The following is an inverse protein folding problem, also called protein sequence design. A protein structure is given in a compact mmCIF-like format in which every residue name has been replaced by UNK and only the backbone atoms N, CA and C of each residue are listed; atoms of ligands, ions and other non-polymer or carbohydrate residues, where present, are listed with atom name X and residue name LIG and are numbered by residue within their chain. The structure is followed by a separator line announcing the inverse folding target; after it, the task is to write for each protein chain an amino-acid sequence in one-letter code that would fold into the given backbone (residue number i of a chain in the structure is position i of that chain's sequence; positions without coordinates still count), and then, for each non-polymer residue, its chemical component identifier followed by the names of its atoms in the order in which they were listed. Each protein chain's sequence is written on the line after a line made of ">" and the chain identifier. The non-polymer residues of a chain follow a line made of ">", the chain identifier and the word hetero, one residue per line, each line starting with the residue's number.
data_IF_201005861294
#
_entry.id   IF_201005861294
#
_cell.length_a   1.000
_cell.length_b   1.000
_cell.length_c   1.000
_cell.angle_alpha   90.00
_cell.angle_beta   90.00
_cell.angle_gamma   90.00
#
_symmetry.space_group_name_H-M   'P 1'
#
loop_
_entity.id
_entity.type
_entity.pdbx_description
1 polymer ?
#
# COMPACT_ATOMS: atom_id res chain seq x y z
N UNK A 1 44.76 36.51 -45.87
CA UNK A 1 45.29 35.36 -46.76
C UNK A 1 43.90 34.46 -46.35
N UNK A 2 42.68 34.55 -47.61
CA UNK A 2 42.71 33.06 -48.63
C UNK A 2 42.11 31.87 -47.73
N UNK A 3 41.56 31.08 -48.10
CA UNK A 3 40.29 30.84 -48.74
C UNK A 3 39.57 29.87 -47.67
N UNK A 4 38.09 29.87 -48.42
CA UNK A 4 36.98 29.34 -49.00
C UNK A 4 36.61 28.42 -49.38
N UNK A 5 36.07 27.88 -49.23
CA UNK A 5 35.14 26.62 -49.97
C UNK A 5 34.26 25.61 -49.61
N UNK A 6 32.79 25.78 -49.00
CA UNK A 6 31.37 25.23 -50.00
C UNK A 6 31.27 23.65 -50.04
N UNK A 7 30.69 23.48 -49.66
CA UNK A 7 29.85 21.82 -49.64
C UNK A 7 28.36 21.69 -49.15
N UNK A 8 28.15 22.06 -50.20
CA UNK A 8 26.56 21.86 -50.15
C UNK A 8 25.90 20.46 -50.30
N UNK A 9 25.59 20.20 -49.15
CA UNK A 9 24.71 18.47 -49.53
C UNK A 9 23.39 18.31 -48.78
N UNK A 10 22.68 18.37 -50.04
CA UNK A 10 20.96 18.49 -49.58
C UNK A 10 20.74 17.36 -49.46
N UNK A 11 20.57 16.39 -48.58
CA UNK A 11 19.38 15.43 -48.64
C UNK A 11 18.39 15.08 -47.62
N UNK A 12 17.05 15.02 -48.31
CA UNK A 12 16.00 14.84 -47.80
C UNK A 12 15.88 13.76 -47.85
N UNK A 13 15.51 13.31 -46.41
CA UNK A 13 14.96 12.05 -45.70
C UNK A 13 13.57 12.41 -45.07
N UNK A 14 12.83 12.00 -46.54
CA UNK A 14 11.19 11.82 -45.65
C UNK A 14 11.47 10.56 -44.86
N UNK A 15 11.61 10.28 -43.57
CA UNK A 15 11.29 9.27 -42.97
C UNK A 15 9.64 9.74 -41.71
N UNK A 16 8.76 9.05 -42.02
CA UNK A 16 7.53 8.50 -41.09
C UNK A 16 8.02 8.17 -40.04
N UNK A 17 8.61 8.74 -39.09
CA UNK A 17 8.68 8.18 -37.89
C UNK A 17 7.75 8.13 -36.81
N UNK A 18 6.79 7.10 -37.16
CA UNK A 18 6.10 6.41 -35.57
C UNK A 18 6.91 6.58 -34.23
N UNK A 19 6.29 7.60 -33.88
CA UNK A 19 6.44 7.81 -32.49
C UNK A 19 5.94 6.65 -31.47
N UNK A 20 6.94 6.15 -30.81
CA UNK A 20 7.01 4.96 -29.71
C UNK A 20 5.96 6.34 -29.03
N UNK A 21 4.96 5.76 -28.41
CA UNK A 21 4.42 6.41 -27.64
C UNK A 21 5.03 6.16 -26.08
N UNK A 22 6.05 6.78 -25.80
CA UNK A 22 6.79 6.26 -24.51
C UNK A 22 5.56 6.67 -23.39
N UNK A 23 4.84 6.30 -23.29
CA UNK A 23 4.01 6.19 -21.89
C UNK A 23 5.25 5.78 -20.94
N UNK A 24 6.01 7.18 -20.32
CA UNK A 24 6.51 7.34 -19.01
C UNK A 24 5.79 6.89 -17.90
N UNK A 25 5.38 5.41 -18.00
CA UNK A 25 5.47 4.30 -16.63
C UNK A 25 6.29 5.47 -15.77
N UNK A 26 6.02 6.43 -15.32
CA UNK A 26 7.03 6.77 -14.20
C UNK A 26 6.96 5.15 -13.01
N UNK A 27 7.96 4.81 -13.13
CA UNK A 27 8.29 3.60 -12.30
C UNK A 27 7.71 3.97 -10.73
N UNK A 28 6.71 4.00 -10.57
CA UNK A 28 6.29 4.13 -9.40
C UNK A 28 6.61 2.95 -8.51
N UNK A 29 7.49 3.14 -7.52
CA UNK A 29 7.69 1.60 -6.59
C UNK A 29 6.62 0.90 -6.19
N UNK A 30 7.26 -0.32 -6.86
CA UNK A 30 6.21 -1.41 -6.39
C UNK A 30 4.90 -1.57 -6.45
N UNK A 31 3.81 -1.45 -6.44
CA UNK A 31 2.37 -1.49 -5.80
C UNK A 31 2.19 -2.15 -4.70
N UNK A 32 1.97 -1.30 -3.54
CA UNK A 32 1.61 -2.26 -1.91
C UNK A 32 0.96 -3.83 -2.13
N UNK A 33 0.86 -3.88 -3.52
CA UNK A 33 -0.21 -5.39 -3.62
C UNK A 33 0.98 -6.18 -4.26
N UNK A 34 2.08 -5.68 -4.93
CA UNK A 34 2.94 -6.60 -5.22
C UNK A 34 3.85 -7.14 -4.32
N UNK A 35 4.01 -6.80 -3.25
CA UNK A 35 5.18 -7.08 -1.91
C UNK A 35 4.18 -8.31 -1.31
N UNK A 36 3.10 -7.93 -0.82
CA UNK A 36 2.26 -9.31 -0.21
C UNK A 36 2.18 -10.31 -1.57
N UNK A 37 2.76 -10.95 -1.40
CA UNK A 37 3.31 -11.95 -2.77
C UNK A 37 1.91 -12.89 -2.58
N UNK A 38 0.42 -12.88 -2.78
CA UNK A 38 -0.23 -13.62 -2.99
C UNK A 38 -1.50 -12.49 -3.55
N UNK A 39 -2.27 -12.69 -4.35
CA UNK A 39 -3.53 -12.38 -4.74
C UNK A 39 -4.31 -11.72 -3.88
N UNK A 40 -4.30 -10.62 -3.97
CA UNK A 40 -5.33 -9.79 -3.26
C UNK A 40 -6.81 -10.75 -2.75
N UNK A 41 -7.14 -10.22 -1.20
CA UNK A 41 -8.17 -11.08 -1.09
C UNK A 41 -9.20 -10.94 -1.71
N UNK A 42 -10.31 -12.01 -2.25
CA UNK A 42 -11.36 -11.29 -2.37
C UNK A 42 -12.47 -10.71 -1.87
N UNK A 43 -13.16 -9.64 -2.55
CA UNK A 43 -14.24 -9.27 -1.66
C UNK A 43 -15.20 -9.98 -0.84
N UNK A 44 -15.64 -9.80 0.32
CA UNK A 44 -16.69 -10.67 0.67
C UNK A 44 -17.74 -10.30 0.18
N UNK A 45 -18.39 -11.77 0.16
CA UNK A 45 -19.98 -11.81 -0.65
C UNK A 45 -21.17 -10.46 -0.17
N UNK A 46 -22.15 -9.91 -1.03
CA UNK A 46 -22.65 -9.58 -0.48
C UNK A 46 -23.86 -9.54 0.34
N UNK A 47 -23.80 -10.63 0.72
CA UNK A 47 -24.91 -11.07 1.46
C UNK A 47 -24.24 -11.41 3.27
N UNK A 48 -22.52 -10.95 3.10
CA UNK A 48 -22.24 -10.95 4.46
C UNK A 48 -22.62 -10.30 5.68
N UNK A 49 -22.68 -10.90 6.86
CA UNK A 49 -23.42 -10.61 7.63
C UNK A 49 -22.70 -10.53 9.30
N UNK A 50 -21.78 -11.57 9.20
CA UNK A 50 -20.30 -11.43 10.34
C UNK A 50 -18.84 -11.72 10.28
N UNK A 51 -18.59 -11.32 10.98
CA UNK A 51 -17.08 -11.07 11.33
C UNK A 51 -16.42 -12.21 10.44
N UNK A 52 -16.41 -12.97 10.00
CA UNK A 52 -15.58 -14.05 9.35
C UNK A 52 -15.86 -14.28 7.76
N UNK A 53 -17.77 -13.62 7.58
CA UNK A 53 -17.64 -13.32 6.37
C UNK A 53 -17.00 -12.13 5.70
N UNK A 54 -16.82 -11.38 6.38
CA UNK A 54 -16.08 -10.14 5.91
C UNK A 54 -14.65 -10.20 5.84
N UNK A 55 -14.00 -11.37 6.78
CA UNK A 55 -12.60 -11.88 6.38
C UNK A 55 -11.91 -12.45 5.79
N UNK A 56 -11.49 -12.12 4.52
CA UNK A 56 -11.76 -13.29 3.25
C UNK A 56 -10.24 -13.11 2.99
N UNK A 57 -9.14 -12.73 4.31
CA UNK A 57 -8.27 -13.23 4.29
C UNK A 57 -7.45 -14.59 4.28
N UNK A 58 -6.61 -15.62 3.83
CA UNK A 58 -6.30 -16.45 3.74
C UNK A 58 -5.19 -16.88 4.70
N UNK A 59 -5.05 -17.96 5.19
CA UNK A 59 -3.90 -18.42 6.29
C UNK A 59 -2.50 -18.16 5.82
N UNK A 60 -2.55 -18.15 4.77
CA UNK A 60 -0.96 -17.94 4.44
C UNK A 60 -0.50 -16.25 4.35
N UNK A 61 -1.58 -15.12 4.04
CA UNK A 61 -2.04 -14.22 3.95
C UNK A 61 -1.85 -13.53 5.43
N UNK A 62 -2.10 -14.07 6.08
CA UNK A 62 -2.28 -13.95 7.90
C UNK A 62 -0.65 -14.36 8.46
N UNK A 63 -0.38 -15.32 8.44
CA UNK A 63 1.52 -16.05 8.59
C UNK A 63 2.00 -14.91 7.60
N UNK A 64 2.07 -14.00 7.04
CA UNK A 64 3.04 -13.64 6.33
C UNK A 64 2.71 -11.72 6.78
N UNK A 65 1.47 -11.61 7.09
CA UNK A 65 1.21 -10.21 7.66
C UNK A 65 1.66 -10.18 8.90
N UNK A 66 1.87 -11.08 9.58
CA UNK A 66 1.69 -11.25 11.23
C UNK A 66 3.75 -11.56 11.22
N UNK A 67 4.18 -12.02 10.38
CA UNK A 67 5.77 -12.06 10.08
C UNK A 67 6.35 -11.09 10.81
N UNK A 68 7.18 -11.44 11.65
CA UNK A 68 8.21 -10.26 12.67
C UNK A 68 9.03 -9.30 11.59
N UNK A 69 8.27 -8.08 11.10
CA UNK A 69 9.41 -7.42 10.24
C UNK A 69 10.60 -6.52 11.09
N UNK A 70 11.45 -6.84 10.73
CA UNK A 70 12.44 -6.00 11.21
C UNK A 70 12.72 -4.50 10.79
N UNK A 71 12.87 -3.50 11.67
CA UNK A 71 13.27 -2.40 11.40
C UNK A 71 11.92 -1.13 11.10
N UNK A 72 11.76 -0.65 10.29
CA UNK A 72 10.83 0.49 10.02
C UNK A 72 11.09 2.26 11.02
N UNK A 73 10.56 2.91 10.57
CA UNK A 73 10.60 4.43 11.28
C UNK A 73 9.17 4.24 12.23
N UNK A 74 8.94 5.04 13.57
CA UNK A 74 7.67 5.16 14.14
C UNK A 74 7.46 6.48 13.90
N UNK A 75 6.08 6.60 12.79
CA UNK A 75 5.43 7.42 12.34
C UNK A 75 4.88 8.17 14.13
N UNK A 76 4.18 6.97 14.94
CA UNK A 76 3.40 7.65 15.75
C UNK A 76 2.24 6.91 16.29
N UNK A 77 1.72 7.25 17.09
CA UNK A 77 0.49 6.88 18.16
C UNK A 77 -0.95 6.96 17.64
N UNK A 78 -2.15 6.37 17.61
CA UNK A 78 -3.14 7.14 16.93
C UNK A 78 -3.85 5.77 17.70
N UNK A 79 -5.02 6.69 17.81
CA UNK A 79 -6.58 6.41 18.26
C UNK A 79 -7.34 5.54 16.52
N UNK A 80 -7.72 4.42 16.71
CA UNK A 80 -8.25 3.87 15.31
C UNK A 80 -9.53 3.45 15.73
N UNK A 81 -9.80 3.83 14.61
CA UNK A 81 -11.71 2.46 14.43
C UNK A 81 -11.70 1.63 13.39
N UNK A 82 -12.70 0.95 13.38
CA UNK A 82 -12.48 -0.24 12.47
C UNK A 82 -13.30 0.85 10.81
N UNK A 83 -12.21 0.49 9.93
CA UNK A 83 -12.56 0.83 8.65
C UNK A 83 -13.76 -0.07 7.92
N UNK A 84 -14.04 1.14 6.54
CA UNK A 84 -15.02 0.06 5.88
C UNK A 84 -14.45 -1.94 5.85
N UNK A 85 -15.41 -3.02 6.45
CA UNK A 85 -15.45 -4.38 6.71
C UNK A 85 -15.53 -4.84 4.98
N UNK A 86 -15.93 -4.23 4.22
CA UNK A 86 -16.33 -4.66 2.88
C UNK A 86 -14.67 -4.45 1.89
N UNK A 87 -13.71 -3.88 2.50
CA UNK A 87 -12.68 -3.83 2.01
C UNK A 87 -11.81 -4.42 2.51
N UNK A 88 -11.38 -5.78 1.04
CA UNK A 88 -10.15 -6.84 2.36
C UNK A 88 -9.13 -6.15 2.55
N UNK A 89 -8.37 -7.39 3.21
CA UNK A 89 -6.73 -7.44 3.54
C UNK A 89 -6.74 -6.72 4.52
N UNK A 90 -4.84 -6.21 4.18
CA UNK A 90 -4.32 -4.91 5.82
C UNK A 90 -3.89 -4.20 5.40
N UNK A 91 -4.72 -3.03 5.75
CA UNK A 91 -4.70 -1.80 5.68
C UNK A 91 -5.28 -0.39 6.78
N UNK A 92 -4.16 0.25 7.04
CA UNK A 92 -4.76 1.58 7.68
C UNK A 92 -5.00 2.83 6.80
N UNK A 93 -6.03 3.28 6.92
CA UNK A 93 -6.03 4.94 6.62
C UNK A 93 -5.41 6.04 7.78
N UNK A 94 -4.63 6.94 7.42
CA UNK A 94 -3.96 7.58 8.12
C UNK A 94 -3.37 9.07 7.85
N UNK A 95 -3.77 9.81 8.65
CA UNK A 95 -2.63 11.60 8.15
C UNK A 95 -1.12 11.42 8.51
N UNK A 96 -0.85 10.72 9.27
CA UNK A 96 0.76 10.09 9.38
C UNK A 96 1.45 9.95 8.20
N UNK A 97 0.88 10.08 6.69
CA UNK A 97 1.31 9.58 5.92
C UNK A 97 1.18 10.43 4.75
N UNK A 98 2.04 10.85 3.44
CA UNK A 98 1.41 11.69 2.53
C UNK A 98 1.01 10.99 1.33
N UNK A 99 1.68 9.37 1.22
CA UNK A 99 1.67 8.40 -0.20
C UNK A 99 1.10 7.17 0.51
N UNK A 100 1.13 6.39 0.16
CA UNK A 100 0.85 5.26 -0.19
C UNK A 100 2.11 4.75 0.19
N UNK A 101 2.15 3.17 1.03
CA UNK A 101 3.45 2.40 1.44
C UNK A 101 3.35 1.52 2.30
N UNK A 102 4.59 1.02 2.84
CA UNK A 102 4.00 -0.30 3.90
C UNK A 102 4.63 0.20 5.16
N UNK A 103 4.31 -0.40 5.61
CA UNK A 103 3.82 0.40 7.11
C UNK A 103 3.46 -1.51 8.19
N UNK A 104 3.67 -1.16 9.46
CA UNK A 104 3.57 -2.46 10.57
C UNK A 104 2.49 -1.20 11.28
N UNK A 105 1.19 -2.58 11.78
CA UNK A 105 1.00 -1.55 13.47
C UNK A 105 1.21 -2.58 14.33
N UNK A 106 1.32 -1.47 15.74
CA UNK A 106 1.70 -2.67 17.17
C UNK A 106 0.86 -2.54 17.74
N UNK A 107 0.05 -3.34 18.69
CA UNK A 107 -1.13 -2.98 19.77
C UNK A 107 -0.39 -3.42 21.09
N UNK A 108 0.18 -2.43 21.72
CA UNK A 108 1.19 -2.27 22.98
C UNK A 108 0.45 -3.40 23.98
N UNK A 109 -0.89 -3.37 24.33
CA UNK A 109 -1.62 -4.52 24.71
C UNK A 109 -1.11 -6.18 24.60
N UNK A 110 -1.03 -6.66 23.57
CA UNK A 110 -1.27 -7.87 23.33
C UNK A 110 0.23 -8.33 22.85
N UNK A 111 1.02 -7.38 22.09
CA UNK A 111 2.28 -7.04 21.90
C UNK A 111 2.29 -7.98 20.49
N UNK A 112 1.07 -8.03 19.83
CA UNK A 112 0.84 -8.61 18.45
C UNK A 112 1.61 -7.23 17.47
N UNK A 113 1.62 -7.52 16.15
CA UNK A 113 2.26 -7.07 14.88
C UNK A 113 1.65 -7.55 13.91
N UNK A 114 1.30 -6.37 12.37
CA UNK A 114 0.73 -6.66 11.74
C UNK A 114 1.37 -5.81 10.51
N UNK A 115 1.78 -6.50 9.31
CA UNK A 115 2.15 -5.42 8.37
C UNK A 115 1.06 -5.09 6.89
N UNK A 116 0.97 -3.77 6.82
CA UNK A 116 -0.25 -2.97 6.75
C UNK A 116 -0.10 -2.48 5.33
N UNK A 117 -0.66 -1.98 4.72
CA UNK A 117 -0.69 -1.06 3.55
C UNK A 117 -1.12 0.30 3.80
N UNK A 118 0.08 0.99 4.42
CA UNK A 118 -0.22 2.79 4.89
C UNK A 118 -1.25 3.42 3.62
N UNK A 119 -2.42 4.09 3.66
CA UNK A 119 -2.80 4.66 3.29
C UNK A 119 -3.30 6.44 3.30
N UNK A 120 -3.23 7.34 2.76
CA UNK A 120 -3.08 8.73 3.19
C UNK A 120 -4.84 8.52 3.52
N UNK A 121 -5.28 9.62 4.53
CA UNK A 121 -6.89 9.17 4.75
C UNK A 121 -6.80 10.99 5.50
N UNK A 122 -7.85 11.58 5.76
CA UNK A 122 -8.23 12.69 6.56
C UNK A 122 -9.40 12.23 7.67
N UNK A 123 -8.59 13.02 8.97
CA UNK A 123 -9.96 12.55 10.05
C UNK A 123 -9.18 11.36 10.90
N UNK A 124 -9.83 10.70 11.31
CA UNK A 124 -9.39 9.80 12.73
C UNK A 124 -8.92 8.68 11.99
N UNK A 125 -7.86 7.58 12.29
CA UNK A 125 -7.28 6.66 11.94
C UNK A 125 -8.10 5.29 11.74
N UNK A 126 -8.13 4.62 10.42
CA UNK A 126 -9.26 3.87 10.43
C UNK A 126 -8.75 2.74 9.36
N UNK A 127 -8.64 1.31 10.08
CA UNK A 127 -7.92 -0.16 10.22
C UNK A 127 -9.10 -1.17 9.44
N UNK A 128 -8.20 -1.89 8.58
CA UNK A 128 -9.06 -3.29 7.94
C UNK A 128 -9.74 -4.36 9.38
N UNK A 129 -10.37 -4.70 9.27
CA UNK A 129 -11.20 -5.54 10.16
C UNK A 129 -10.08 -6.59 10.70
N UNK A 130 -9.41 -7.13 8.97
CA UNK A 130 -8.86 -8.29 9.26
C UNK A 130 -6.75 -8.11 10.38
N UNK A 131 -6.27 -6.38 10.26
CA UNK A 131 -5.41 -6.28 11.03
C UNK A 131 -5.81 -6.06 12.00
N UNK A 132 -6.92 -5.78 12.68
CA UNK A 132 -7.72 -5.66 13.74
C UNK A 132 -7.66 -7.26 14.72
N UNK A 133 -8.20 -8.41 13.57
CA UNK A 133 -8.21 -9.38 14.19
C UNK A 133 -6.69 -10.23 14.79
N UNK A 134 -6.05 -9.72 13.81
CA UNK A 134 -4.43 -10.18 14.20
C UNK A 134 -3.65 -9.92 15.18
N UNK A 135 -4.04 -8.46 15.50
CA UNK A 135 -3.58 -7.28 16.55
C UNK A 135 -4.37 -8.50 17.71
N UNK A 136 -5.34 -8.99 17.72
CA UNK A 136 -6.06 -9.05 18.73
C UNK A 136 -6.93 -7.73 19.74
N UNK A 137 -7.09 -7.19 18.90
CA UNK A 137 -7.63 -5.60 19.18
C UNK A 137 -9.02 -5.96 19.17
N UNK A 138 -9.66 -4.93 19.84
CA UNK A 138 -11.15 -5.10 20.32
C UNK A 138 -11.66 -3.64 19.06
N UNK A 139 -12.69 -4.68 18.31
CA UNK A 139 -13.26 -4.37 17.02
C UNK A 139 -14.81 -3.10 17.35
N UNK A 140 -15.11 -3.37 18.74
CA UNK A 140 -16.12 -2.12 19.24
C UNK A 140 -15.49 -1.11 20.19
N UNK A 141 -14.43 -0.97 20.10
CA UNK A 141 -13.80 0.01 20.84
C UNK A 141 -13.09 0.91 20.39
N UNK A 142 -12.21 2.08 20.72
CA UNK A 142 -10.73 2.87 19.83
C UNK A 142 -9.74 2.20 20.60
N UNK A 143 -9.04 1.46 20.55
CA UNK A 143 -7.85 1.01 20.77
C UNK A 143 -6.67 2.02 20.31
N UNK A 144 -5.77 2.22 20.93
CA UNK A 144 -4.35 2.71 20.26
C UNK A 144 -3.23 2.01 19.70
N UNK A 145 -2.80 2.25 18.72
CA UNK A 145 -1.75 1.34 17.91
C UNK A 145 -0.39 2.31 17.76
N UNK A 146 0.64 1.49 17.74
CA UNK A 146 1.78 2.15 17.02
C UNK A 146 1.52 2.28 15.92
N UNK A 147 1.64 3.20 14.93
CA UNK A 147 2.45 3.26 13.44
C UNK A 147 3.66 3.26 12.86
N UNK A 148 4.28 2.56 12.51
CA UNK A 148 5.13 2.14 11.83
C UNK A 148 5.21 2.57 10.38
N UNK A 149 6.41 2.97 9.62
CA UNK A 149 6.65 3.09 8.00
C UNK A 149 8.24 1.95 7.87
N UNK A 150 7.43 0.87 7.09
CA UNK A 150 8.57 0.18 6.82
C UNK A 150 9.58 0.41 5.10
N UNK A 151 10.62 0.25 5.23
CA UNK A 151 11.63 0.76 4.51
C UNK A 151 11.69 -0.10 3.08
#
# INVERSE_FOLDING_TARGET
>A
MRYALSGLFVLAFAGCGVMPDTSDEADAPGSVAEWMAGEAPPAPPSNARTVEQFDTTTEEQRVAASAPAAGGALLGREIVSLGDPSRPGFWIETALVNAPGQGRLVFAQTGKSVEVELIPGEGGARVSLAALRLLEAPLTELPMLEVYQLN
#
